data_IF_842507733225
#
_entry.id   IF_842507733225
#
_cell.length_a   1.000
_cell.length_b   1.000
_cell.length_c   1.000
_cell.angle_alpha   90.00
_cell.angle_beta   90.00
_cell.angle_gamma   90.00
#
_symmetry.space_group_name_H-M   'P 1'
#
loop_
_entity.id
_entity.type
_entity.pdbx_description
1 polymer ?
#
# COMPACT_ATOMS: atom_id res chain seq x y z
N UNK A 1 8.42 -50.12 6.59
CA UNK A 1 7.47 -48.75 6.91
C UNK A 1 8.04 -47.61 7.62
N UNK A 2 8.22 -46.42 6.43
CA UNK A 2 8.81 -45.44 6.74
C UNK A 2 8.19 -44.11 6.21
N UNK A 3 7.30 -43.69 6.40
CA UNK A 3 6.19 -42.64 5.64
C UNK A 3 5.68 -41.89 6.61
N UNK A 4 6.09 -40.95 7.64
CA UNK A 4 5.01 -40.03 8.16
C UNK A 4 6.04 -38.67 9.18
N UNK A 5 6.93 -38.13 8.49
CA UNK A 5 7.19 -36.89 9.65
C UNK A 5 7.97 -35.66 8.69
N UNK A 6 7.95 -36.07 7.41
CA UNK A 6 8.29 -34.74 6.46
C UNK A 6 6.67 -33.89 6.32
N UNK A 7 5.92 -33.91 6.95
CA UNK A 7 4.92 -32.85 6.72
C UNK A 7 5.06 -31.55 7.52
N UNK A 8 5.69 -31.56 8.59
CA UNK A 8 6.30 -30.70 9.86
C UNK A 8 7.48 -29.88 9.39
N UNK A 9 8.39 -30.36 9.04
CA UNK A 9 9.63 -29.26 9.52
C UNK A 9 9.66 -27.59 8.11
N UNK A 10 9.02 -28.22 6.77
CA UNK A 10 8.48 -26.92 5.66
C UNK A 10 7.44 -25.72 5.86
N UNK A 11 6.03 -26.75 6.12
CA UNK A 11 4.80 -26.02 6.79
C UNK A 11 5.34 -25.68 8.31
N UNK A 12 5.64 -25.76 9.05
CA UNK A 12 6.47 -25.42 10.38
C UNK A 12 6.60 -23.61 10.34
N UNK A 13 7.84 -24.18 9.44
CA UNK A 13 8.64 -22.49 8.84
C UNK A 13 8.02 -22.00 8.18
N UNK A 14 6.57 -22.13 7.39
CA UNK A 14 6.07 -21.36 6.90
C UNK A 14 4.59 -20.63 7.56
N UNK A 15 4.56 -21.29 8.52
CA UNK A 15 3.57 -21.12 9.63
C UNK A 15 4.31 -19.77 10.37
N UNK A 16 5.56 -20.21 11.05
CA UNK A 16 6.43 -19.39 11.67
C UNK A 16 6.30 -17.97 10.85
N UNK A 17 6.44 -17.99 9.69
CA UNK A 17 6.57 -16.30 9.05
C UNK A 17 5.81 -16.37 8.01
N UNK A 18 4.66 -15.71 8.67
CA UNK A 18 3.56 -16.07 8.10
C UNK A 18 3.49 -14.45 6.78
N UNK A 19 4.64 -13.76 6.31
CA UNK A 19 4.79 -12.77 5.45
C UNK A 19 5.49 -13.33 4.48
N UNK A 20 5.99 -14.67 4.49
CA UNK A 20 7.14 -15.35 3.61
C UNK A 20 6.64 -15.96 2.48
N UNK A 21 5.15 -16.20 2.19
CA UNK A 21 4.73 -16.33 0.62
C UNK A 21 3.23 -16.13 1.13
N UNK A 22 2.37 -15.10 1.49
CA UNK A 22 1.15 -15.21 1.60
C UNK A 22 1.19 -13.63 0.36
N UNK A 23 0.50 -13.84 -0.58
CA UNK A 23 -0.12 -12.59 -1.48
C UNK A 23 -0.96 -12.27 -1.03
N UNK A 24 -0.68 -10.94 -0.14
CA UNK A 24 -1.72 -9.86 0.77
C UNK A 24 -1.57 -9.01 0.24
N UNK A 25 -3.52 -8.73 -0.37
CA UNK A 25 -3.78 -7.36 -0.12
C UNK A 25 -4.91 -6.63 0.74
N UNK A 26 -3.92 -5.87 1.91
CA UNK A 26 -4.67 -5.21 3.08
C UNK A 26 -4.93 -3.96 2.11
N UNK A 27 -6.51 -3.67 2.37
CA UNK A 27 -7.02 -2.77 2.23
C UNK A 27 -7.34 -2.05 3.31
N UNK A 28 -7.10 -0.26 3.66
CA UNK A 28 -7.48 0.21 4.98
C UNK A 28 -8.10 1.40 4.35
N UNK A 29 -9.23 1.58 4.99
CA UNK A 29 -10.32 2.75 4.19
C UNK A 29 -9.95 3.53 6.06
N UNK A 30 -9.84 4.99 5.30
CA UNK A 30 -9.64 6.15 6.67
C UNK A 30 -10.84 7.25 6.20
N UNK A 31 -12.01 7.34 6.94
CA UNK A 31 -13.10 7.86 7.17
C UNK A 31 -13.09 9.27 8.06
N UNK A 32 -12.44 10.52 7.43
CA UNK A 32 -12.29 11.76 8.22
C UNK A 32 -13.59 12.32 8.31
N UNK A 33 -13.82 12.70 9.17
CA UNK A 33 -15.15 13.50 9.36
C UNK A 33 -14.50 14.72 9.97
N UNK A 34 -15.57 15.93 9.67
CA UNK A 34 -15.30 17.09 10.71
C UNK A 34 -14.45 18.11 9.40
N UNK A 35 -14.43 17.86 8.24
CA UNK A 35 -13.90 18.86 7.07
C UNK A 35 -14.13 19.89 6.87
N UNK A 36 -13.26 21.11 7.07
CA UNK A 36 -14.23 22.35 7.00
C UNK A 36 -15.15 23.04 7.41
N UNK A 37 -15.36 24.25 6.84
CA UNK A 37 -16.62 24.89 7.36
C UNK A 37 -17.83 24.13 7.35
N UNK A 38 -17.96 23.39 6.52
CA UNK A 38 -18.95 22.62 5.89
C UNK A 38 -19.40 21.15 6.21
N UNK A 39 -18.27 20.99 7.28
CA UNK A 39 -18.71 19.71 7.90
C UNK A 39 -18.49 18.57 7.01
N UNK A 40 -17.91 18.37 5.96
CA UNK A 40 -17.60 17.60 5.23
C UNK A 40 -16.96 16.18 5.35
N UNK A 41 -16.75 15.23 4.90
CA UNK A 41 -16.81 14.00 4.96
C UNK A 41 -15.30 13.40 3.62
N UNK A 42 -14.09 12.96 3.95
CA UNK A 42 -13.31 12.85 3.75
C UNK A 42 -12.62 11.09 3.39
N UNK A 43 -12.65 10.34 2.43
CA UNK A 43 -12.28 9.06 2.54
C UNK A 43 -10.60 8.90 1.90
N UNK A 44 -10.00 8.60 2.48
CA UNK A 44 -8.68 7.93 2.05
C UNK A 44 -8.78 6.54 1.95
N UNK A 45 -8.50 5.98 1.01
CA UNK A 45 -8.64 4.16 0.78
C UNK A 45 -7.21 3.60 0.23
N UNK A 46 -6.16 3.32 1.05
CA UNK A 46 -4.50 2.70 1.01
C UNK A 46 -5.28 0.92 0.74
N UNK A 47 -4.95 0.87 -0.54
CA UNK A 47 -4.63 -0.31 -0.96
C UNK A 47 -3.17 -0.70 -1.08
N UNK A 48 -2.77 -1.75 -0.56
CA UNK A 48 -1.12 -1.97 -0.30
C UNK A 48 -0.76 -3.09 -0.74
N UNK A 49 -0.76 -3.99 -1.89
CA UNK A 49 -0.11 -5.15 -2.49
C UNK A 49 0.80 -5.74 -2.16
N UNK A 50 1.02 -6.84 -1.52
CA UNK A 50 2.00 -7.32 -0.92
C UNK A 50 2.77 -8.43 -2.10
N UNK A 51 3.77 -8.59 -2.72
CA UNK A 51 4.16 -9.68 -3.40
C UNK A 51 5.41 -10.14 -2.98
N UNK A 52 5.54 -11.21 -2.64
CA UNK A 52 6.64 -12.03 -2.73
C UNK A 52 7.30 -12.52 -3.91
N UNK A 53 8.81 -12.14 -4.58
CA UNK A 53 9.46 -12.96 -5.12
C UNK A 53 10.67 -13.76 -4.79
N UNK A 54 10.59 -15.07 -4.87
CA UNK A 54 11.67 -15.55 -4.65
C UNK A 54 12.72 -16.26 -5.49
N UNK A 55 13.69 -15.23 -5.33
CA UNK A 55 14.77 -15.01 -6.16
C UNK A 55 15.95 -16.94 -5.90
N UNK A 56 15.90 -17.18 -4.91
CA UNK A 56 16.74 -18.71 -4.73
C UNK A 56 16.48 -18.77 -3.34
N UNK A 57 16.51 -19.98 -3.33
CA UNK A 57 16.43 -21.06 -2.28
C UNK A 57 16.33 -20.05 -0.74
N UNK A 58 17.26 -19.12 -0.87
CA UNK A 58 17.56 -18.47 0.30
C UNK A 58 17.33 -17.35 0.73
N UNK A 59 16.96 -16.35 -0.71
CA UNK A 59 16.52 -15.13 -0.48
C UNK A 59 15.03 -14.47 -1.25
N UNK A 60 14.47 -13.88 -0.56
CA UNK A 60 13.13 -13.30 -0.86
C UNK A 60 13.08 -12.52 -1.03
N UNK A 61 12.47 -10.96 -2.14
CA UNK A 61 11.96 -10.10 -2.24
C UNK A 61 11.13 -10.04 -2.12
N UNK A 62 10.83 -8.95 -1.22
CA UNK A 62 9.06 -8.36 -0.77
C UNK A 62 8.81 -6.91 -1.59
N UNK A 63 8.18 -6.62 -2.90
CA UNK A 63 7.46 -5.64 -3.09
C UNK A 63 6.05 -5.39 -2.57
N UNK A 64 6.18 -4.33 -2.14
CA UNK A 64 4.84 -3.81 -1.29
C UNK A 64 4.96 -2.20 -2.09
N UNK A 65 3.56 -1.75 -2.59
CA UNK A 65 2.98 -0.91 -3.14
C UNK A 65 2.17 -0.52 -2.46
N UNK A 66 2.40 0.75 -2.06
CA UNK A 66 1.09 2.25 -1.16
C UNK A 66 0.55 2.78 -2.15
N UNK A 67 -1.02 2.56 -2.48
CA UNK A 67 -1.42 3.39 -3.26
C UNK A 67 -2.70 3.87 -2.62
N UNK A 68 -2.37 5.19 -2.07
CA UNK A 68 -3.95 5.85 -1.63
C UNK A 68 -4.81 6.33 -2.60
N UNK A 69 -6.31 5.91 -2.96
CA UNK A 69 -7.27 6.77 -3.76
C UNK A 69 -8.00 7.37 -2.52
N UNK A 70 -7.67 8.59 -3.27
CA UNK A 70 -8.26 9.91 -2.51
C UNK A 70 -9.87 10.25 -2.63
N UNK A 71 -10.88 10.36 -1.72
CA UNK A 71 -12.00 10.85 -2.65
C UNK A 71 -11.79 12.32 -1.37
N UNK A 72 -11.90 13.15 -1.30
CA UNK A 72 -11.57 14.87 -0.84
C UNK A 72 -12.80 15.98 -1.15
N UNK A 73 -14.02 16.51 -0.33
CA UNK A 73 -14.69 17.63 -0.73
C UNK A 73 -14.17 18.55 -0.96
N UNK A 74 -14.88 19.42 -1.74
CA UNK A 74 -14.68 20.91 -2.02
C UNK A 74 -14.68 21.66 -0.41
N UNK A 75 -13.53 22.37 0.35
CA UNK A 75 -13.89 22.83 2.04
C UNK A 75 -13.79 24.30 1.18
N UNK A 76 -13.99 25.01 0.03
CA UNK A 76 -14.64 26.60 -0.04
C UNK A 76 -16.12 26.30 -0.64
N UNK A 77 -16.39 25.64 -1.44
CA UNK A 77 -17.71 25.32 -1.80
C UNK A 77 -18.49 24.52 -1.27
N UNK A 78 -19.97 25.07 -0.95
CA UNK A 78 -20.87 23.84 -0.79
C UNK A 78 -21.21 22.74 -1.15
N UNK A 79 -20.96 22.80 -2.51
CA UNK A 79 -21.11 21.37 -3.20
C UNK A 79 -19.47 21.18 -4.49
N UNK A 80 -19.39 19.74 -4.26
CA UNK A 80 -18.21 19.46 -5.14
C UNK A 80 -17.56 18.15 -4.41
N UNK A 81 -16.71 17.40 -5.56
CA UNK A 81 -16.13 16.13 -4.71
C UNK A 81 -14.57 16.23 -5.95
N UNK A 82 -13.54 16.08 -5.30
CA UNK A 82 -12.21 15.94 -5.91
C UNK A 82 -11.66 13.84 -5.57
N UNK A 83 -12.11 13.28 -6.44
CA UNK A 83 -11.09 12.35 -6.53
C UNK A 83 -10.14 11.72 -7.01
N UNK A 84 -9.05 11.11 -7.02
CA UNK A 84 -7.84 10.56 -7.20
C UNK A 84 -7.34 9.63 -6.58
N UNK A 85 -6.41 9.29 -7.17
CA UNK A 85 -4.88 8.44 -6.98
C UNK A 85 -3.91 9.65 -6.46
N UNK A 86 -3.96 9.70 -5.12
CA UNK A 86 -2.61 10.38 -4.32
C UNK A 86 -1.53 9.56 -4.44
N UNK A 87 -0.17 9.82 -4.29
CA UNK A 87 1.38 10.03 -4.47
C UNK A 87 1.47 8.14 -4.09
N UNK A 88 2.02 7.25 -5.13
CA UNK A 88 1.77 5.84 -5.11
C UNK A 88 3.48 6.30 -4.27
N UNK A 89 3.25 5.17 -3.27
CA UNK A 89 4.79 4.84 -2.45
C UNK A 89 5.29 3.49 -2.60
N UNK A 90 6.32 2.88 -3.45
CA UNK A 90 6.89 1.98 -3.56
C UNK A 90 7.55 1.34 -2.91
N UNK A 91 8.22 -0.02 -1.94
CA UNK A 91 8.22 -0.09 -0.79
C UNK A 91 9.26 -1.47 -1.46
N UNK A 92 10.80 -2.05 -1.26
CA UNK A 92 11.06 -3.24 -1.71
C UNK A 92 12.07 -3.84 -0.39
N UNK A 93 11.40 -5.03 0.43
CA UNK A 93 12.59 -5.46 1.35
C UNK A 93 12.87 -6.72 0.72
N UNK A 94 14.55 -7.36 1.20
CA UNK A 94 15.11 -8.12 0.89
C UNK A 94 15.22 -8.90 2.00
N UNK A 95 15.18 -10.10 1.98
CA UNK A 95 15.62 -10.69 3.41
C UNK A 95 15.97 -12.43 3.02
N UNK A 96 16.08 -12.58 4.24
CA UNK A 96 16.41 -14.63 4.24
C UNK A 96 14.85 -15.36 4.12
N UNK A 97 14.74 -16.19 3.38
CA UNK A 97 13.50 -17.14 3.42
C UNK A 97 13.59 -17.87 4.79
N UNK A 98 14.25 -18.29 5.29
CA UNK A 98 13.92 -19.23 6.17
C UNK A 98 15.05 -18.47 7.86
N UNK A 99 14.35 -18.34 9.41
CA UNK A 99 15.52 -17.58 10.18
C UNK A 99 15.61 -16.00 9.99
N UNK A 100 15.12 -16.10 11.22
CA UNK A 100 15.26 -14.31 11.71
C UNK A 100 16.64 -13.84 11.60
N UNK A 101 16.80 -13.68 10.01
CA UNK A 101 18.27 -12.57 9.95
C UNK A 101 17.30 -11.59 9.58
N UNK A 102 18.21 -10.10 9.50
CA UNK A 102 18.25 -9.29 9.04
C UNK A 102 17.75 -8.84 8.08
N UNK A 103 16.46 -8.11 7.32
CA UNK A 103 15.49 -7.28 6.14
C UNK A 103 16.44 -6.44 6.24
N UNK A 104 17.03 -6.39 4.67
CA UNK A 104 17.43 -5.34 4.33
C UNK A 104 16.56 -4.01 3.12
N UNK A 105 15.82 -2.95 3.36
CA UNK A 105 14.57 -2.84 3.06
C UNK A 105 15.11 -1.15 2.43
N UNK A 106 14.59 -1.04 0.83
CA UNK A 106 14.61 -0.01 0.47
C UNK A 106 13.04 1.25 0.11
N UNK A 107 13.08 2.18 0.67
CA UNK A 107 11.67 3.09 0.54
C UNK A 107 12.37 3.67 -0.82
N UNK A 108 11.76 3.41 -2.24
CA UNK A 108 11.99 4.69 -2.99
C UNK A 108 11.39 5.70 -2.59
N UNK A 109 11.49 6.67 -3.61
CA UNK A 109 11.09 8.29 -3.23
C UNK A 109 9.55 8.19 -3.79
N UNK A 110 8.57 9.10 -3.04
CA UNK A 110 7.51 9.04 -3.84
C UNK A 110 7.28 9.07 -5.08
N UNK A 111 6.46 8.47 -5.60
CA UNK A 111 5.55 8.91 -7.30
C UNK A 111 4.93 9.45 -7.26
N UNK A 112 5.20 10.70 -7.93
CA UNK A 112 3.94 11.51 -8.36
C UNK A 112 2.41 10.99 -8.90
N UNK A 113 1.09 10.69 -8.74
CA UNK A 113 0.35 10.09 -9.80
C UNK A 113 -0.16 11.32 -10.29
N UNK A 114 -0.30 12.78 -10.12
CA UNK A 114 -0.96 13.63 -10.68
C UNK A 114 -2.24 13.60 -10.80
N UNK A 115 -3.20 12.81 -10.70
CA UNK A 115 -4.79 12.44 -10.85
C UNK A 115 -5.51 13.24 -10.13
N UNK A 116 -5.03 13.11 -8.84
CA UNK A 116 -6.24 14.50 -8.51
C UNK A 116 -6.35 15.96 -8.92
N UNK A 117 -5.08 16.38 -9.70
CA UNK A 117 -4.35 17.82 -10.46
C UNK A 117 -5.23 17.81 -11.63
N UNK A 118 -6.03 16.72 -12.15
CA UNK A 118 -6.10 16.84 -13.59
C UNK A 118 -7.42 17.23 -13.52
N UNK A 119 -8.44 17.40 -12.67
CA UNK A 119 -9.85 17.68 -12.76
C UNK A 119 -9.96 19.40 -13.01
N UNK A 120 -10.89 19.63 -13.81
CA UNK A 120 -10.95 20.57 -15.05
C UNK A 120 -10.85 22.28 -13.92
N UNK A 121 -11.13 21.72 -12.51
CA UNK A 121 -11.81 22.58 -11.18
C UNK A 121 -10.09 22.92 -10.66
N UNK A 122 -8.83 22.09 -10.69
CA UNK A 122 -8.03 22.06 -10.30
C UNK A 122 -7.01 22.94 -11.03
N UNK A 123 -6.85 22.19 -12.46
CA UNK A 123 -6.61 23.25 -13.60
C UNK A 123 -6.82 25.24 -13.75
N UNK A 124 -8.19 25.49 -12.54
CA UNK A 124 -8.58 26.45 -12.88
C UNK A 124 -8.19 27.57 -11.94
N UNK A 125 -8.41 26.61 -10.32
CA UNK A 125 -7.56 27.31 -9.45
C UNK A 125 -6.02 28.01 -9.98
N UNK A 126 -5.12 27.09 -10.23
CA UNK A 126 -3.90 27.33 -10.46
C UNK A 126 -3.68 28.60 -11.40
N UNK A 127 -4.62 28.44 -12.42
CA UNK A 127 -4.65 29.76 -13.72
C UNK A 127 -5.24 30.97 -12.48
N UNK A 128 -6.24 30.39 -11.77
CA UNK A 128 -6.03 32.08 -10.95
C UNK A 128 -5.33 32.71 -9.53
N UNK A 129 -4.29 31.68 -9.59
CA UNK A 129 -3.18 32.45 -9.02
C UNK A 129 -2.12 33.24 -9.40
#
# INVERSE_FOLDING_TARGET
MAELSVVDENFAKMVQNPIADLISLPFQNNTNYGLGKYNRTQDILYAQPLLPFNLNPNWTIYSRTIIPYIVQPDLLHPEGYTDGLGDIIPAVLIGPRFKGGNFLGSWPNRVHTHSNQSSPRCRQMERRA
#
